data_IF_660001411755
#
_entry.id   IF_660001411755
#
_cell.length_a   1.000
_cell.length_b   1.000
_cell.length_c   1.000
_cell.angle_alpha   90.00
_cell.angle_beta   90.00
_cell.angle_gamma   90.00
#
_symmetry.space_group_name_H-M   'P 1'
#
loop_
_entity.id
_entity.type
_entity.pdbx_description
1 polymer ?
#
# COMPACT_ATOMS: atom_id res chain seq x y z
N UNK A 1 -27.04 27.34 32.41
CA UNK A 1 -28.47 27.07 33.05
C UNK A 1 -28.11 26.32 34.33
N UNK A 2 -27.79 26.87 35.60
CA UNK A 2 -27.91 26.10 36.70
C UNK A 2 -29.78 25.36 36.85
N UNK A 3 -30.19 24.15 36.89
CA UNK A 3 -31.17 23.54 37.30
C UNK A 3 -31.55 23.81 38.84
N UNK A 4 -32.43 24.38 38.78
CA UNK A 4 -32.74 24.65 40.21
C UNK A 4 -33.28 23.42 40.49
N UNK A 5 -32.03 23.26 41.97
CA UNK A 5 -32.69 21.69 42.18
C UNK A 5 -33.83 22.19 43.28
N UNK A 6 -34.81 20.93 43.40
CA UNK A 6 -36.02 20.84 44.23
C UNK A 6 -35.87 19.87 45.28
N UNK A 7 -35.82 20.14 46.79
CA UNK A 7 -36.21 19.03 47.47
C UNK A 7 -37.89 18.55 48.01
N UNK A 8 -38.02 17.71 47.57
CA UNK A 8 -39.43 17.50 48.00
C UNK A 8 -39.37 17.07 49.51
N UNK A 9 -40.46 17.50 50.55
CA UNK A 9 -40.86 16.95 51.69
C UNK A 9 -42.02 16.45 51.88
N UNK A 10 -42.15 15.55 52.17
CA UNK A 10 -43.09 14.49 52.34
C UNK A 10 -43.36 14.14 54.21
N UNK A 11 -44.20 15.34 54.54
CA UNK A 11 -44.98 15.21 55.94
C UNK A 11 -45.89 16.02 55.95
N UNK A 12 -46.76 15.57 57.37
CA UNK A 12 -47.91 15.93 57.52
C UNK A 12 -47.46 17.14 59.05
N UNK A 13 -46.16 16.68 59.90
CA UNK A 13 -45.63 17.62 60.56
C UNK A 13 -45.08 18.38 60.39
N UNK A 14 -45.61 19.95 60.81
CA UNK A 14 -45.75 21.24 60.35
C UNK A 14 -44.24 21.76 60.84
N UNK A 15 -43.90 21.15 61.57
CA UNK A 15 -42.30 21.61 62.04
C UNK A 15 -40.99 20.92 61.35
N UNK A 16 -41.47 19.65 61.06
CA UNK A 16 -40.20 19.18 59.76
C UNK A 16 -40.73 19.90 58.80
N UNK A 17 -42.12 20.17 58.24
CA UNK A 17 -42.48 20.82 56.94
C UNK A 17 -41.45 21.83 56.88
N UNK A 18 -41.94 22.65 58.20
CA UNK A 18 -40.83 24.29 57.89
C UNK A 18 -39.22 24.22 57.52
N UNK A 19 -38.68 23.22 59.05
CA UNK A 19 -37.38 23.05 59.04
C UNK A 19 -36.70 22.85 57.62
N UNK A 20 -37.41 21.51 57.09
CA UNK A 20 -36.95 21.00 55.51
C UNK A 20 -37.00 22.11 55.02
N UNK A 21 -38.09 22.78 54.95
CA UNK A 21 -38.34 24.06 53.65
C UNK A 21 -36.90 25.22 54.14
N UNK A 22 -37.39 25.81 55.20
CA UNK A 22 -36.18 26.40 55.43
C UNK A 22 -34.71 26.22 55.04
N UNK A 23 -34.19 25.11 55.50
CA UNK A 23 -33.04 24.45 54.95
C UNK A 23 -32.78 24.64 53.63
N UNK A 24 -33.44 23.73 53.24
CA UNK A 24 -33.67 23.67 51.21
C UNK A 24 -33.29 25.42 50.82
N UNK A 25 -34.20 26.36 51.12
CA UNK A 25 -34.37 27.39 50.72
C UNK A 25 -32.24 27.98 50.95
N UNK A 26 -32.43 27.82 51.97
CA UNK A 26 -30.92 28.17 52.28
C UNK A 26 -29.49 27.28 52.07
N UNK A 27 -29.99 26.49 51.12
CA UNK A 27 -29.17 25.60 50.43
C UNK A 27 -29.18 25.56 48.62
N UNK A 28 -29.64 26.66 48.46
CA UNK A 28 -30.52 27.07 47.35
C UNK A 28 -31.36 26.39 46.22
N UNK A 29 -32.40 25.46 47.30
CA UNK A 29 -32.91 24.83 46.53
C UNK A 29 -34.49 25.07 46.76
N UNK A 30 -35.41 24.73 45.31
CA UNK A 30 -36.84 24.97 46.05
C UNK A 30 -37.68 23.64 46.91
N UNK A 31 -38.17 24.51 47.23
CA UNK A 31 -39.01 23.03 48.75
C UNK A 31 -40.50 22.79 48.42
N UNK A 32 -40.58 21.56 47.82
CA UNK A 32 -42.53 21.16 47.88
C UNK A 32 -42.77 20.16 48.57
N UNK A 33 -43.83 20.79 49.47
CA UNK A 33 -44.48 20.02 50.20
C UNK A 33 -45.22 18.97 50.02
N UNK A 34 -45.59 17.74 50.44
CA UNK A 34 -46.14 16.94 50.30
C UNK A 34 -46.83 16.00 51.54
N UNK A 35 -48.61 15.51 51.73
CA UNK A 35 -48.65 15.33 52.96
C UNK A 35 -49.06 13.46 52.67
N UNK A 36 -48.97 13.11 51.95
CA UNK A 36 -48.91 11.78 51.27
C UNK A 36 -48.23 11.18 50.56
N UNK A 37 -48.32 9.62 50.21
CA UNK A 37 -47.77 9.73 48.71
C UNK A 37 -48.12 9.58 47.21
N UNK A 38 -49.29 9.74 47.52
CA UNK A 38 -49.78 9.87 46.05
C UNK A 38 -49.57 11.57 46.21
N UNK A 39 -49.32 12.07 46.76
CA UNK A 39 -49.02 13.81 46.32
C UNK A 39 -47.64 13.64 46.20
N UNK A 40 -46.76 13.29 46.71
CA UNK A 40 -45.12 12.87 46.82
C UNK A 40 -45.17 12.32 45.18
N UNK A 41 -46.08 11.40 44.56
CA UNK A 41 -45.92 10.67 43.30
C UNK A 41 -46.21 11.60 42.21
N UNK A 42 -47.02 12.58 42.62
CA UNK A 42 -47.24 13.43 41.63
C UNK A 42 -46.75 14.98 41.17
N UNK A 43 -45.71 14.88 42.76
CA UNK A 43 -44.80 15.90 42.63
C UNK A 43 -43.56 15.70 41.75
N UNK A 44 -43.70 14.16 42.28
CA UNK A 44 -42.05 13.45 41.57
C UNK A 44 -42.24 13.31 40.05
N UNK A 45 -43.08 13.60 39.69
CA UNK A 45 -43.12 14.10 37.94
C UNK A 45 -42.68 15.00 37.34
N UNK A 46 -42.25 15.99 38.43
CA UNK A 46 -41.61 17.49 37.85
C UNK A 46 -39.93 16.95 37.97
N UNK A 47 -39.55 17.13 36.74
CA UNK A 47 -37.69 16.09 36.60
C UNK A 47 -36.71 17.01 37.40
N UNK A 48 -37.45 17.74 38.35
CA UNK A 48 -36.01 18.63 38.93
C UNK A 48 -35.80 18.18 40.22
N UNK A 49 -36.76 17.41 41.16
CA UNK A 49 -36.75 16.69 42.50
C UNK A 49 -35.38 16.06 42.26
N UNK A 50 -34.09 16.49 42.93
CA UNK A 50 -33.34 15.84 43.48
C UNK A 50 -32.68 15.31 45.01
N UNK A 51 -33.72 15.92 45.57
CA UNK A 51 -33.77 15.00 47.33
C UNK A 51 -35.02 15.28 47.68
N UNK A 52 -34.95 13.96 48.40
CA UNK A 52 -36.83 13.52 49.18
C UNK A 52 -36.22 13.81 50.49
N UNK A 53 -37.06 14.60 51.38
CA UNK A 53 -36.86 14.34 52.84
C UNK A 53 -38.63 13.44 53.19
N UNK A 54 -38.39 12.36 53.87
CA UNK A 54 -39.84 12.04 53.96
C UNK A 54 -39.62 11.39 55.57
N UNK A 55 -40.67 11.48 55.70
CA UNK A 55 -41.58 11.20 57.39
C UNK A 55 -41.95 9.94 57.37
N UNK A 56 -41.01 9.05 57.94
CA UNK A 56 -41.83 7.97 58.06
C UNK A 56 -42.61 7.38 59.00
N UNK A 57 -43.28 8.69 59.99
CA UNK A 57 -44.29 8.24 61.25
C UNK A 57 -45.06 9.05 60.46
N UNK A 58 -45.86 8.99 59.22
CA UNK A 58 -46.65 9.32 58.96
C UNK A 58 -47.61 8.11 58.04
N UNK A 59 -49.14 8.34 59.04
CA UNK A 59 -49.96 7.71 58.81
C UNK A 59 -49.82 6.34 58.14
N UNK A 60 -50.71 5.39 58.62
CA UNK A 60 -50.73 4.15 57.22
C UNK A 60 -49.53 3.66 56.31
N UNK A 61 -48.88 4.10 56.64
CA UNK A 61 -47.43 3.63 56.43
C UNK A 61 -47.00 4.56 55.11
N UNK A 62 -47.52 5.60 55.13
CA UNK A 62 -47.36 6.48 54.25
C UNK A 62 -45.74 7.08 53.57
N UNK A 63 -45.20 7.55 54.20
CA UNK A 63 -43.72 7.88 54.46
C UNK A 63 -42.78 6.32 53.75
N UNK A 64 -43.24 5.30 53.96
CA UNK A 64 -42.11 4.11 53.69
C UNK A 64 -42.57 4.03 52.17
N UNK A 65 -44.15 3.59 51.95
CA UNK A 65 -44.68 3.79 50.51
C UNK A 65 -43.80 4.72 49.37
N UNK A 66 -44.21 6.22 49.88
CA UNK A 66 -43.54 7.19 48.69
C UNK A 66 -42.25 6.71 48.95
N UNK A 67 -40.73 6.54 49.86
CA UNK A 67 -39.77 5.96 49.95
C UNK A 67 -39.49 5.06 48.95
N UNK A 68 -40.52 4.08 48.77
CA UNK A 68 -40.56 2.99 48.06
C UNK A 68 -40.85 3.74 46.27
N UNK A 69 -41.90 3.96 46.26
CA UNK A 69 -41.55 4.31 45.46
C UNK A 69 -40.77 5.12 44.49
N UNK A 70 -40.79 6.29 45.31
CA UNK A 70 -39.63 7.03 45.03
C UNK A 70 -38.56 6.46 44.09
N UNK A 71 -37.97 5.86 44.98
CA UNK A 71 -36.89 4.85 45.04
C UNK A 71 -36.83 4.20 43.41
N UNK A 72 -38.14 3.20 43.08
CA UNK A 72 -38.74 2.90 42.14
C UNK A 72 -38.66 3.63 40.67
N UNK A 73 -39.35 5.18 40.73
CA UNK A 73 -39.43 5.94 39.97
C UNK A 73 -38.03 6.21 39.53
N UNK A 74 -37.19 6.98 40.22
CA UNK A 74 -36.05 7.47 40.07
C UNK A 74 -34.51 6.11 40.08
N UNK A 75 -34.88 4.88 39.61
CA UNK A 75 -33.94 3.59 39.56
C UNK A 75 -32.66 3.97 38.92
N UNK A 76 -33.12 5.19 37.50
CA UNK A 76 -32.01 5.41 36.80
C UNK A 76 -31.73 7.28 36.92
N UNK A 77 -32.19 7.89 37.72
CA UNK A 77 -31.58 8.97 37.97
C UNK A 77 -31.55 9.16 39.50
N UNK A 78 -30.71 10.01 39.85
CA UNK A 78 -29.91 10.36 41.06
C UNK A 78 -31.08 11.12 41.30
N UNK A 79 -31.03 10.55 42.95
CA UNK A 79 -32.31 11.15 43.80
C UNK A 79 -31.61 10.65 45.35
N UNK A 80 -31.41 11.80 46.10
CA UNK A 80 -30.97 11.46 47.60
C UNK A 80 -32.13 11.05 48.56
N UNK A 81 -32.48 10.21 49.31
CA UNK A 81 -33.56 10.40 50.14
C UNK A 81 -33.19 10.19 51.78
N UNK A 82 -33.49 11.62 52.74
CA UNK A 82 -33.44 11.70 53.70
C UNK A 82 -34.94 11.31 54.31
N UNK A 83 -34.46 9.94 55.20
CA UNK A 83 -35.54 9.83 55.98
C UNK A 83 -35.22 10.62 57.86
N UNK A 84 -36.40 10.63 57.96
CA UNK A 84 -36.60 11.24 59.56
C UNK A 84 -37.97 10.02 60.02
N UNK A 85 -37.67 10.17 61.37
CA UNK A 85 -38.43 9.04 62.43
C UNK A 85 -38.20 9.39 63.96
N UNK A 86 -39.30 9.52 64.80
CA UNK A 86 -39.14 9.44 65.77
C UNK A 86 -38.57 8.31 67.10
N UNK A 87 -38.25 7.40 66.02
CA UNK A 87 -37.96 5.92 66.26
C UNK A 87 -35.82 6.02 66.57
N UNK A 88 -35.96 6.00 67.31
CA UNK A 88 -34.80 5.89 67.77
C UNK A 88 -33.76 5.08 67.50
N UNK A 89 -34.71 3.64 67.69
CA UNK A 89 -33.67 2.48 67.55
C UNK A 89 -32.76 2.30 66.38
N UNK A 90 -31.49 2.32 66.53
CA UNK A 90 -30.50 1.42 65.05
C UNK A 90 -31.07 0.49 64.46
N UNK A 91 -31.93 -0.37 65.09
CA UNK A 91 -31.95 -1.53 63.95
C UNK A 91 -33.59 -1.06 62.64
N UNK A 92 -34.31 -0.25 63.81
CA UNK A 92 -35.39 0.48 62.72
C UNK A 92 -34.85 1.61 61.79
N UNK A 93 -33.45 2.42 62.04
CA UNK A 93 -32.80 3.12 61.07
C UNK A 93 -32.23 2.66 59.93
N UNK A 94 -31.56 1.03 59.97
CA UNK A 94 -30.93 0.02 59.40
C UNK A 94 -31.77 -0.21 58.42
N UNK A 95 -33.08 -1.06 58.78
CA UNK A 95 -34.38 -1.00 57.70
C UNK A 95 -34.30 0.23 57.21
N UNK A 96 -34.77 1.15 57.62
CA UNK A 96 -35.02 2.33 56.96
C UNK A 96 -34.23 2.74 55.83
N UNK A 97 -32.91 2.42 55.96
CA UNK A 97 -31.77 2.57 54.87
C UNK A 97 -31.77 1.70 53.43
N UNK A 98 -32.15 0.40 54.49
CA UNK A 98 -32.05 -1.07 53.25
C UNK A 98 -33.13 -0.81 52.47
N UNK A 99 -34.17 0.17 53.07
CA UNK A 99 -35.81 0.01 52.24
C UNK A 99 -35.72 0.97 51.11
N UNK A 100 -34.50 1.90 51.15
CA UNK A 100 -34.06 2.82 49.77
C UNK A 100 -34.04 3.97 50.49
N UNK A 101 -33.76 4.47 51.63
CA UNK A 101 -33.30 5.39 52.34
C UNK A 101 -31.70 5.88 52.09
N UNK A 102 -30.98 7.02 51.46
CA UNK A 102 -29.73 7.70 51.39
C UNK A 102 -28.92 8.10 53.19
N UNK A 103 -29.94 8.65 53.72
CA UNK A 103 -29.55 8.70 55.20
C UNK A 103 -30.95 8.93 55.75
N UNK A 104 -30.35 8.94 57.30
CA UNK A 104 -31.83 9.04 58.52
C UNK A 104 -31.16 9.99 59.40
N UNK A 105 -32.40 10.38 59.51
CA UNK A 105 -32.65 11.69 60.95
C UNK A 105 -34.02 11.13 62.31
N UNK A 106 -33.11 11.10 62.96
CA UNK A 106 -34.44 11.11 64.39
C UNK A 106 -34.62 12.45 65.23
N UNK A 107 -35.98 12.87 65.18
CA UNK A 107 -36.66 14.16 65.62
C UNK A 107 -36.56 14.12 67.01
N UNK A 108 -37.05 15.34 67.51
CA UNK A 108 -37.15 16.58 66.82
C UNK A 108 -36.05 16.55 65.58
N UNK A 109 -35.76 17.16 64.62
CA UNK A 109 -34.59 17.61 63.89
C UNK A 109 -34.72 19.01 63.58
N UNK A 110 -33.23 19.50 64.21
CA UNK A 110 -33.21 21.26 64.40
C UNK A 110 -32.95 21.03 62.68
N UNK A 111 -32.80 22.75 62.33
CA UNK A 111 -32.55 23.79 61.74
C UNK A 111 -31.09 23.16 60.79
N UNK A 112 -29.73 22.87 61.55
CA UNK A 112 -28.87 22.64 61.44
C UNK A 112 -28.36 21.87 60.80
N UNK A 113 -29.12 20.84 61.48
CA UNK A 113 -28.87 19.56 61.55
C UNK A 113 -29.71 19.12 59.89
N UNK A 114 -30.57 19.33 59.97
CA UNK A 114 -31.16 19.57 58.35
C UNK A 114 -30.47 20.22 56.99
N UNK A 115 -30.02 21.43 57.31
CA UNK A 115 -29.30 22.04 56.59
C UNK A 115 -27.93 21.69 55.92
N UNK A 116 -26.82 20.66 57.26
CA UNK A 116 -26.12 20.15 56.70
C UNK A 116 -26.19 18.17 55.83
N UNK A 117 -27.70 17.69 56.00
CA UNK A 117 -27.94 16.70 55.44
C UNK A 117 -27.92 17.36 53.94
N UNK A 118 -29.00 18.07 53.74
CA UNK A 118 -29.58 18.53 52.74
C UNK A 118 -28.23 18.81 51.78
N UNK A 119 -27.29 19.60 52.44
CA UNK A 119 -25.58 19.81 52.09
C UNK A 119 -25.26 18.90 51.74
N UNK A 120 -24.79 17.89 51.98
CA UNK A 120 -24.54 16.49 51.97
C UNK A 120 -25.10 15.44 51.10
N UNK A 121 -26.36 15.30 50.85
CA UNK A 121 -27.04 15.14 49.60
C UNK A 121 -26.64 15.53 48.42
N UNK A 122 -26.82 16.66 48.48
CA UNK A 122 -26.58 17.75 47.08
C UNK A 122 -24.95 17.37 46.53
N UNK A 123 -23.70 17.33 47.81
CA UNK A 123 -22.62 17.18 47.38
C UNK A 123 -22.56 15.38 46.74
N UNK A 124 -23.34 14.62 47.49
CA UNK A 124 -23.43 13.10 46.85
C UNK A 124 -23.80 13.10 45.61
N UNK A 125 -24.93 13.76 45.07
CA UNK A 125 -25.65 13.77 44.02
C UNK A 125 -24.65 14.48 42.80
N UNK A 126 -24.50 15.43 43.21
CA UNK A 126 -23.16 16.08 42.32
C UNK A 126 -22.04 15.25 41.84
N UNK A 127 -21.74 14.40 42.97
CA UNK A 127 -20.53 13.42 42.57
C UNK A 127 -20.72 12.32 41.47
N UNK A 128 -22.03 11.68 41.66
CA UNK A 128 -22.84 10.59 40.96
C UNK A 128 -22.95 10.77 39.78
N UNK A 129 -23.54 12.35 39.17
CA UNK A 129 -24.30 12.83 37.80
C UNK A 129 -22.56 12.85 37.69
N UNK A 130 -21.52 13.65 37.83
CA UNK A 130 -20.26 13.51 37.06
C UNK A 130 -19.61 12.42 36.91
N UNK A 131 -19.83 11.76 38.11
CA UNK A 131 -19.13 9.94 37.27
C UNK A 131 -19.79 9.44 36.62
N UNK A 132 -21.29 9.98 36.40
CA UNK A 132 -21.97 9.36 35.28
C UNK A 132 -21.89 9.79 33.60
N UNK A 133 -21.47 10.67 33.64
CA UNK A 133 -20.95 12.09 32.83
C UNK A 133 -19.48 11.31 32.14
N UNK A 134 -18.46 10.87 33.07
CA UNK A 134 -17.38 10.81 33.01
C UNK A 134 -17.35 9.81 32.41
N UNK A 135 -17.93 8.89 32.68
CA UNK A 135 -18.36 7.02 32.33
C UNK A 135 -18.94 7.02 30.70
N UNK A 136 -19.78 8.54 30.29
CA UNK A 136 -20.24 8.01 29.14
C UNK A 136 -19.54 8.43 27.98
N UNK A 137 -19.07 9.70 28.45
CA UNK A 137 -17.29 10.84 28.17
C UNK A 137 -16.60 9.48 27.20
N UNK A 138 -16.04 8.73 28.35
CA UNK A 138 -14.90 7.30 27.95
C UNK A 138 -15.82 6.42 27.20
N UNK A 139 -17.36 6.03 27.37
CA UNK A 139 -17.47 4.61 26.32
C UNK A 139 -17.50 5.39 24.88
N UNK A 140 -17.84 7.19 24.84
CA UNK A 140 -17.92 6.96 23.40
C UNK A 140 -16.83 7.11 22.80
N UNK A 141 -15.60 7.67 23.23
CA UNK A 141 -14.22 7.90 23.30
C UNK A 141 -13.77 6.63 22.62
N UNK A 142 -14.05 5.19 23.89
CA UNK A 142 -13.29 4.22 23.27
C UNK A 142 -14.12 3.53 21.58
N UNK A 143 -15.36 3.79 21.97
CA UNK A 143 -16.22 3.51 20.51
C UNK A 143 -15.82 4.14 19.46
N UNK A 144 -15.39 5.28 19.57
CA UNK A 144 -14.74 6.28 18.52
C UNK A 144 -13.41 5.46 17.88
N UNK A 145 -12.83 5.48 18.75
CA UNK A 145 -10.99 4.87 18.60
C UNK A 145 -11.24 3.29 18.13
N UNK A 146 -11.85 2.38 18.50
CA UNK A 146 -12.20 1.43 17.86
C UNK A 146 -12.95 1.05 16.26
N UNK A 147 -13.56 1.92 15.93
CA UNK A 147 -14.08 2.03 14.92
C UNK A 147 -12.99 3.11 14.18
N UNK A 148 -12.37 4.23 14.31
CA UNK A 148 -10.78 4.69 13.87
C UNK A 148 -10.08 3.56 13.33
N UNK A 149 -9.84 2.52 14.49
CA UNK A 149 -8.61 1.49 14.39
C UNK A 149 -9.24 0.16 13.14
N UNK A 150 -10.51 0.06 13.35
CA UNK A 150 -10.79 -0.59 11.93
C UNK A 150 -11.03 -0.09 10.52
N UNK A 151 -11.46 0.91 10.19
CA UNK A 151 -10.98 2.13 9.61
C UNK A 151 -9.42 1.97 8.81
N UNK A 152 -8.58 2.24 9.53
CA UNK A 152 -7.27 2.55 9.45
C UNK A 152 -6.50 1.10 9.04
N UNK A 153 -7.66 -0.37 9.28
CA UNK A 153 -6.94 -1.38 9.23
C UNK A 153 -7.34 -1.95 7.84
N UNK A 154 -8.49 -1.57 7.79
CA UNK A 154 -9.15 -1.64 5.84
C UNK A 154 -8.22 -0.97 5.30
N UNK A 155 -8.22 0.49 5.42
CA UNK A 155 -7.01 1.16 4.58
C UNK A 155 -5.50 0.35 4.31
N UNK A 156 -5.47 0.20 5.44
CA UNK A 156 -3.85 -0.49 4.94
C UNK A 156 -3.87 -2.00 4.26
N UNK A 157 -5.16 -2.30 4.31
CA UNK A 157 -5.10 -4.19 3.72
C UNK A 157 -5.47 -3.38 2.46
N UNK A 158 -6.26 -2.77 2.04
CA UNK A 158 -6.24 -2.44 0.42
C UNK A 158 -4.84 -1.63 0.28
N UNK A 159 -4.82 -0.73 0.50
CA UNK A 159 -2.72 0.39 0.13
C UNK A 159 -2.18 -1.05 -0.07
N UNK A 160 -2.17 -2.28 0.83
CA UNK A 160 -1.06 -3.43 0.51
C UNK A 160 -0.94 -3.98 -0.87
N UNK A 161 -3.10 -4.71 -0.73
CA UNK A 161 -2.94 -5.35 -2.38
C UNK A 161 -2.83 -4.04 -3.45
N UNK A 162 -3.26 -3.05 -3.40
CA UNK A 162 -2.42 -1.85 -4.40
C UNK A 162 -1.56 -2.30 -4.65
N UNK A 163 -0.51 -1.75 -3.91
CA UNK A 163 1.07 -1.89 -3.86
C UNK A 163 1.44 -3.26 -4.55
N UNK A 164 1.26 -4.50 -4.09
CA UNK A 164 1.48 -5.91 -5.08
C UNK A 164 0.95 -6.21 -6.11
N UNK A 165 -0.15 -5.58 -6.75
CA UNK A 165 -0.81 -5.24 -8.29
C UNK A 165 0.71 -4.11 -8.82
N UNK A 166 0.12 -3.35 -8.35
CA UNK A 166 1.65 -2.10 -8.86
C UNK A 166 2.89 -2.85 -8.91
N UNK A 167 3.48 -3.53 -8.05
CA UNK A 167 4.85 -3.98 -8.01
C UNK A 167 4.29 -5.48 -9.10
N UNK A 168 3.41 -6.00 -9.06
CA UNK A 168 3.27 -7.15 -10.47
C UNK A 168 3.42 -6.57 -11.66
N UNK A 169 2.56 -5.52 -11.94
CA UNK A 169 2.35 -4.66 -13.48
C UNK A 169 4.16 -4.24 -13.80
N UNK A 170 4.68 -3.35 -12.75
CA UNK A 170 6.34 -3.17 -12.94
C UNK A 170 7.00 -4.26 -13.65
N UNK A 171 6.88 -5.20 -12.80
CA UNK A 171 7.70 -6.51 -13.39
C UNK A 171 7.32 -6.85 -15.12
N UNK A 172 5.99 -6.60 -14.78
CA UNK A 172 5.80 -7.14 -16.36
C UNK A 172 5.62 -6.30 -17.34
N UNK A 173 6.00 -5.04 -16.68
CA UNK A 173 6.42 -4.09 -17.93
C UNK A 173 7.61 -3.70 -18.30
N UNK A 174 8.61 -4.10 -17.04
CA UNK A 174 10.22 -4.26 -17.55
C UNK A 174 10.11 -5.31 -18.14
N UNK A 175 9.83 -6.58 -18.36
CA UNK A 175 9.87 -7.73 -19.11
C UNK A 175 9.76 -7.37 -20.73
N UNK A 176 8.30 -6.71 -20.74
CA UNK A 176 7.89 -6.67 -22.27
C UNK A 176 8.87 -5.32 -22.19
N UNK A 177 9.32 -4.13 -22.31
CA UNK A 177 10.43 -3.13 -22.72
C UNK A 177 11.66 -3.81 -22.99
N UNK A 178 12.47 -5.11 -21.71
CA UNK A 178 13.60 -5.71 -22.33
C UNK A 178 13.12 -6.60 -23.62
N UNK A 179 12.08 -7.12 -24.04
CA UNK A 179 11.56 -7.61 -25.26
C UNK A 179 11.32 -6.60 -26.07
N UNK A 180 11.42 -5.57 -25.91
CA UNK A 180 11.04 -4.54 -26.68
C UNK A 180 12.27 -4.36 -27.71
N UNK A 181 13.19 -3.75 -27.04
CA UNK A 181 14.56 -3.20 -26.61
C UNK A 181 15.23 -4.59 -27.84
N UNK A 182 15.21 -5.64 -27.47
CA UNK A 182 15.68 -6.92 -28.03
C UNK A 182 15.41 -7.01 -29.14
N UNK A 183 14.18 -7.13 -29.75
CA UNK A 183 13.46 -6.86 -31.04
C UNK A 183 13.59 -5.98 -31.55
N UNK A 184 13.69 -4.85 -31.28
CA UNK A 184 14.02 -3.54 -31.86
C UNK A 184 15.59 -3.27 -32.33
N UNK A 185 16.65 -4.12 -31.34
CA UNK A 185 17.85 -4.03 -31.70
C UNK A 185 18.87 -5.13 -32.65
N UNK A 186 17.48 -5.96 -31.94
CA UNK A 186 18.97 -6.95 -32.94
C UNK A 186 18.00 -8.09 -33.77
N UNK A 187 18.20 -9.46 -34.70
CA UNK A 187 18.03 -9.91 -35.24
C UNK A 187 17.63 -11.20 -34.74
N UNK A 188 15.84 -11.87 -35.29
CA UNK A 188 15.64 -12.64 -34.26
C UNK A 188 16.63 -14.03 -34.46
N UNK A 189 16.57 -14.16 -35.81
CA UNK A 189 17.48 -15.25 -35.88
C UNK A 189 18.80 -15.76 -35.74
N UNK A 190 19.34 -14.58 -36.06
CA UNK A 190 21.14 -14.45 -35.46
C UNK A 190 21.37 -14.22 -33.80
N UNK A 191 20.67 -13.20 -33.72
CA UNK A 191 20.94 -12.72 -32.30
C UNK A 191 21.93 -11.72 -32.71
N UNK A 192 22.71 -11.49 -33.92
CA UNK A 192 23.83 -10.11 -33.82
C UNK A 192 22.06 -8.91 -33.97
N UNK A 193 23.26 -7.59 -34.24
CA UNK A 193 22.33 -6.80 -34.62
C UNK A 193 21.29 -6.97 -35.94
N UNK A 194 20.45 -6.30 -35.48
CA UNK A 194 19.50 -6.23 -37.33
C UNK A 194 20.09 -4.86 -37.72
N UNK A 195 19.27 -4.75 -39.07
CA UNK A 195 20.64 -3.96 -40.16
C UNK A 195 20.01 -2.72 -39.56
N UNK A 196 19.22 -2.00 -38.59
CA UNK A 196 19.03 -0.68 -38.38
C UNK A 196 19.97 -0.21 -37.15
N UNK A 197 20.05 -0.92 -36.44
CA UNK A 197 20.72 -1.09 -34.57
C UNK A 197 22.24 -1.09 -35.51
N UNK A 198 22.62 -1.79 -36.69
CA UNK A 198 24.04 -2.12 -37.07
C UNK A 198 24.63 -0.69 -37.44
N UNK A 199 23.23 0.13 -38.12
CA UNK A 199 23.85 0.85 -39.21
C UNK A 199 23.94 2.50 -38.48
N UNK A 200 23.49 2.81 -37.41
CA UNK A 200 23.25 3.37 -36.33
C UNK A 200 24.74 2.93 -35.39
N UNK A 201 25.03 1.77 -34.94
CA UNK A 201 26.54 1.56 -34.42
C UNK A 201 27.66 1.79 -35.57
N UNK A 202 27.37 1.75 -36.57
CA UNK A 202 28.40 2.18 -37.40
C UNK A 202 28.91 3.52 -37.85
N UNK A 203 27.80 4.43 -37.88
CA UNK A 203 27.63 5.77 -37.87
C UNK A 203 28.77 6.36 -36.90
N UNK A 204 28.36 6.04 -35.47
CA UNK A 204 29.10 6.19 -34.02
C UNK A 204 30.28 5.90 -34.71
N UNK A 205 30.87 4.55 -34.75
CA UNK A 205 32.43 4.39 -35.09
C UNK A 205 33.10 4.87 -36.29
N UNK A 206 32.46 5.11 -37.26
CA UNK A 206 32.76 6.15 -38.39
C UNK A 206 33.17 7.71 -37.90
N UNK A 207 32.40 8.36 -37.25
CA UNK A 207 33.00 9.36 -36.51
C UNK A 207 34.03 9.17 -35.21
N UNK A 208 33.64 8.14 -34.68
CA UNK A 208 34.95 8.10 -33.39
C UNK A 208 35.92 7.54 -34.35
N UNK A 209 36.38 7.02 -35.41
CA UNK A 209 37.76 6.91 -35.88
C UNK A 209 37.83 7.44 -36.67
N UNK A 210 37.00 8.78 -37.39
CA UNK A 210 37.68 10.09 -38.03
C UNK A 210 38.43 11.33 -36.95
N UNK A 211 37.31 11.18 -35.80
CA UNK A 211 37.85 12.10 -34.52
C UNK A 211 39.29 11.20 -34.26
N UNK A 212 39.60 10.43 -33.40
CA UNK A 212 40.91 9.89 -33.06
C UNK A 212 41.78 9.22 -33.99
N UNK A 213 41.63 9.30 -35.73
CA UNK A 213 42.31 8.37 -36.42
C UNK A 213 43.00 7.05 -36.34
N UNK A 214 42.25 6.30 -35.36
CA UNK A 214 42.34 5.01 -35.34
C UNK A 214 41.59 4.31 -36.47
N UNK A 215 42.24 3.46 -36.82
CA UNK A 215 42.11 2.52 -38.13
C UNK A 215 40.54 1.60 -37.54
N UNK A 216 39.51 2.01 -38.58
CA UNK A 216 38.42 0.52 -38.48
C UNK A 216 38.63 -0.07 -39.96
N UNK A 217 37.81 -1.35 -39.52
CA UNK A 217 37.81 -2.16 -40.66
C UNK A 217 36.35 -3.11 -40.48
N UNK A 218 35.80 -3.22 -41.58
CA UNK A 218 34.85 -3.77 -41.88
C UNK A 218 35.10 -4.96 -43.12
N UNK A 219 33.94 -5.91 -42.43
CA UNK A 219 33.94 -7.17 -43.03
C UNK A 219 32.26 -7.61 -43.78
N UNK A 220 32.40 -7.85 -45.11
CA UNK A 220 30.85 -8.01 -45.42
C UNK A 220 30.85 -9.99 -45.39
N UNK A 221 30.32 -10.67 -45.28
CA UNK A 221 29.98 -11.76 -45.24
C UNK A 221 28.55 -12.41 -45.76
N UNK A 222 28.95 -13.51 -46.33
CA UNK A 222 27.54 -14.25 -47.02
C UNK A 222 27.92 -15.27 -46.67
N UNK A 223 26.77 -16.48 -46.80
CA UNK A 223 26.59 -18.03 -46.70
C UNK A 223 27.31 -18.44 -47.67
N UNK A 224 28.05 -19.29 -48.28
CA UNK A 224 28.01 -19.78 -49.34
C UNK A 224 27.04 -20.92 -49.47
N UNK A 225 26.50 -20.63 -50.95
CA UNK A 225 25.27 -21.52 -51.38
C UNK A 225 23.83 -21.81 -50.47
N UNK A 226 23.46 -20.92 -49.59
CA UNK A 226 22.53 -20.86 -48.91
C UNK A 226 21.20 -21.11 -49.37
N UNK A 227 20.83 -20.63 -50.21
CA UNK A 227 19.75 -21.09 -51.18
C UNK A 227 19.71 -22.50 -51.42
N UNK A 228 20.91 -23.16 -51.62
CA UNK A 228 20.53 -24.15 -52.22
C UNK A 228 20.23 -25.45 -50.46
N UNK A 229 21.23 -24.89 -49.27
CA UNK A 229 20.85 -25.13 -48.34
C UNK A 229 19.32 -24.96 -47.67
N UNK A 230 18.58 -24.30 -48.29
CA UNK A 230 17.31 -23.87 -48.20
C UNK A 230 16.32 -24.58 -49.09
N UNK A 231 17.10 -25.07 -50.39
CA UNK A 231 16.38 -25.63 -51.54
C UNK A 231 16.30 -27.10 -51.03
N UNK A 232 17.39 -28.01 -50.25
CA UNK A 232 17.00 -29.13 -50.31
C UNK A 232 17.06 -30.03 -48.43
N UNK A 233 17.22 -28.74 -47.96
CA UNK A 233 16.89 -29.29 -46.41
C UNK A 233 16.22 -28.26 -45.83
N UNK A 234 15.06 -27.52 -46.58
CA UNK A 234 13.81 -26.87 -46.03
C UNK A 234 14.42 -25.72 -45.34
N UNK A 235 13.66 -24.33 -45.01
CA UNK A 235 13.76 -23.06 -44.71
C UNK A 235 14.26 -23.48 -42.91
N UNK A 236 13.67 -23.98 -42.52
CA UNK A 236 14.16 -24.37 -40.92
C UNK A 236 15.15 -24.51 -40.80
N UNK A 237 16.31 -25.77 -41.68
CA UNK A 237 17.54 -25.77 -41.64
C UNK A 237 18.22 -24.46 -42.06
N UNK A 238 17.59 -23.85 -42.96
CA UNK A 238 18.48 -21.96 -43.17
C UNK A 238 18.41 -21.25 -42.04
N UNK A 239 17.30 -21.34 -41.23
CA UNK A 239 16.94 -20.78 -39.82
C UNK A 239 18.33 -21.32 -38.69
N UNK A 240 18.34 -22.73 -38.63
CA UNK A 240 19.51 -23.02 -38.01
C UNK A 240 20.81 -22.78 -38.29
N UNK A 241 21.25 -22.72 -39.56
CA UNK A 241 22.39 -22.34 -39.86
C UNK A 241 22.56 -20.63 -39.57
N UNK A 242 21.56 -19.87 -39.74
CA UNK A 242 22.08 -18.42 -39.50
C UNK A 242 22.35 -18.40 -37.99
N UNK A 243 21.08 -19.03 -36.91
CA UNK A 243 21.45 -19.35 -35.66
C UNK A 243 22.85 -19.44 -35.55
N UNK A 244 23.65 -20.49 -35.93
CA UNK A 244 24.91 -21.23 -35.85
C UNK A 244 25.71 -20.02 -36.27
N UNK A 245 25.75 -19.36 -37.46
CA UNK A 245 26.55 -18.39 -37.53
C UNK A 245 26.80 -17.10 -37.00
N UNK A 246 25.08 -16.73 -35.89
CA UNK A 246 25.44 -15.57 -35.03
C UNK A 246 25.98 -16.17 -33.52
N UNK A 247 25.84 -17.38 -33.39
CA UNK A 247 26.46 -17.60 -32.20
C UNK A 247 27.83 -17.88 -32.67
N UNK A 248 28.91 -18.26 -33.79
CA UNK A 248 29.93 -18.51 -33.76
C UNK A 248 30.55 -16.73 -33.95
N UNK A 249 30.16 -15.66 -34.59
CA UNK A 249 30.23 -14.18 -34.32
C UNK A 249 30.20 -14.05 -32.46
N UNK A 250 29.42 -14.28 -31.96
CA UNK A 250 29.56 -14.05 -30.36
C UNK A 250 30.29 -14.45 -29.58
N UNK A 251 31.03 -15.54 -30.14
CA UNK A 251 32.08 -16.39 -29.81
C UNK A 251 33.70 -15.52 -30.18
N UNK A 252 33.82 -15.00 -31.31
CA UNK A 252 34.91 -14.39 -32.11
C UNK A 252 34.94 -12.84 -31.46
N UNK A 253 33.73 -12.39 -31.28
CA UNK A 253 33.70 -10.82 -31.34
C UNK A 253 34.27 -10.40 -29.78
N UNK A 254 35.07 -9.15 -29.94
CA UNK A 254 35.61 -8.54 -29.10
C UNK A 254 34.30 -7.79 -28.59
N UNK A 255 34.24 -7.65 -26.90
CA UNK A 255 33.24 -6.23 -26.48
C UNK A 255 32.97 -5.26 -27.55
N UNK A 256 34.00 -4.50 -28.27
CA UNK A 256 33.93 -3.23 -28.74
C UNK A 256 33.93 -3.83 -30.47
N UNK A 257 33.90 -5.10 -31.14
CA UNK A 257 33.38 -4.97 -32.16
C UNK A 257 31.86 -5.44 -32.35
N UNK A 258 31.55 -5.01 -33.39
CA UNK A 258 29.76 -5.14 -33.66
C UNK A 258 29.89 -5.74 -35.25
N UNK A 259 28.37 -6.71 -34.77
CA UNK A 259 28.37 -7.61 -36.31
C UNK A 259 26.75 -7.42 -35.72
N UNK A 260 26.52 -7.42 -37.42
CA UNK A 260 24.80 -7.39 -37.58
C UNK A 260 24.30 -8.06 -38.69
N UNK A 261 23.34 -8.66 -39.08
CA UNK A 261 22.57 -9.40 -40.48
C UNK A 261 21.90 -8.24 -40.86
N UNK A 262 23.11 -7.96 -42.27
CA UNK A 262 22.56 -7.00 -43.44
C UNK A 262 21.56 -7.34 -44.12
N UNK A 263 21.66 -8.40 -44.40
CA UNK A 263 20.41 -8.87 -45.60
C UNK A 263 19.80 -10.04 -44.91
N UNK A 264 19.08 -11.47 -46.10
CA UNK A 264 19.01 -12.74 -45.70
C UNK A 264 19.92 -13.51 -45.07
N UNK A 265 21.12 -13.35 -45.92
CA UNK A 265 22.55 -14.90 -45.58
C UNK A 265 23.39 -13.64 -45.45
N UNK A 266 23.15 -12.59 -45.31
CA UNK A 266 24.23 -11.29 -45.37
C UNK A 266 25.09 -10.92 -44.06
N UNK A 267 25.79 -10.70 -43.67
CA UNK A 267 26.12 -10.10 -42.33
C UNK A 267 27.36 -9.18 -42.36
N UNK A 268 27.42 -7.79 -42.00
CA UNK A 268 28.80 -6.99 -41.52
C UNK A 268 29.30 -6.84 -40.66
N UNK A 269 30.33 -7.10 -40.08
CA UNK A 269 31.14 -6.91 -39.02
C UNK A 269 31.84 -5.69 -39.10
N UNK A 270 32.02 -4.95 -37.83
CA UNK A 270 32.96 -3.85 -37.90
C UNK A 270 34.20 -3.80 -36.42
N UNK A 271 35.37 -3.91 -36.75
CA UNK A 271 36.05 -4.00 -36.31
C UNK A 271 37.00 -2.54 -35.99
N UNK A 272 36.78 -1.83 -34.86
CA UNK A 272 37.50 -0.64 -34.51
C UNK A 272 38.60 -0.63 -34.01
N UNK A 273 39.38 -0.21 -33.79
CA UNK A 273 40.99 -0.10 -34.00
C UNK A 273 41.79 -1.21 -34.67
N UNK A 274 41.63 -1.72 -35.57
CA UNK A 274 41.68 -2.88 -36.23
C UNK A 274 42.44 -2.39 -37.81
N UNK A 275 43.62 -3.19 -38.11
CA UNK A 275 44.19 -3.31 -39.18
C UNK A 275 43.97 -4.07 -40.30
N UNK A 276 43.79 -4.13 -41.67
CA UNK A 276 43.46 -4.83 -42.54
C UNK A 276 43.82 -6.61 -42.23
N UNK A 277 45.14 -6.59 -41.53
CA UNK A 277 45.81 -8.02 -41.12
C UNK A 277 45.07 -8.54 -40.24
N UNK A 278 44.60 -7.79 -39.13
CA UNK A 278 43.91 -7.98 -37.89
C UNK A 278 42.57 -8.31 -38.47
N UNK A 279 41.70 -7.51 -39.09
CA UNK A 279 40.90 -7.80 -39.79
C UNK A 279 40.39 -9.30 -40.58
N UNK A 280 41.61 -9.41 -41.41
CA UNK A 280 41.63 -10.82 -41.98
C UNK A 280 42.41 -12.06 -41.33
N UNK A 281 42.36 -11.82 -40.27
CA UNK A 281 43.07 -12.97 -39.28
C UNK A 281 41.46 -13.12 -38.48
N UNK A 282 40.95 -12.02 -38.15
CA UNK A 282 39.73 -12.38 -37.31
C UNK A 282 38.36 -12.83 -38.32
N UNK A 283 38.80 -12.66 -39.74
CA UNK A 283 37.54 -13.54 -40.72
C UNK A 283 38.11 -15.24 -40.84
N UNK A 284 39.68 -15.02 -40.58
CA UNK A 284 39.77 -16.69 -40.80
C UNK A 284 39.98 -17.49 -39.90
N UNK A 285 39.58 -17.11 -38.63
CA UNK A 285 38.81 -17.62 -37.01
C UNK A 285 37.72 -17.66 -37.55
N UNK A 286 36.82 -17.24 -37.88
CA UNK A 286 35.79 -16.97 -38.36
C UNK A 286 35.39 -17.89 -39.21
N UNK A 287 35.72 -17.82 -40.74
CA UNK A 287 35.61 -19.18 -41.80
C UNK A 287 36.39 -20.20 -41.21
N UNK A 288 37.31 -20.42 -40.05
CA UNK A 288 37.76 -22.19 -40.00
C UNK A 288 36.22 -22.41 -38.78
N UNK A 289 36.08 -22.01 -37.83
CA UNK A 289 35.28 -22.10 -36.88
C UNK A 289 33.97 -22.34 -37.38
N UNK A 290 33.83 -21.96 -39.01
CA UNK A 290 32.41 -22.55 -39.08
C UNK A 290 32.64 -23.54 -40.10
N UNK A 291 33.92 -23.61 -40.82
CA UNK A 291 34.36 -25.01 -41.65
C UNK A 291 34.10 -26.30 -40.55
N UNK A 292 34.48 -26.28 -39.33
CA UNK A 292 34.69 -27.05 -38.67
C UNK A 292 32.91 -27.58 -38.22
N UNK A 293 31.99 -26.59 -37.94
CA UNK A 293 30.62 -27.06 -37.85
C UNK A 293 30.14 -27.57 -38.67
N UNK A 294 28.95 -28.16 -38.31
CA UNK A 294 27.71 -29.20 -38.86
C UNK A 294 27.00 -28.62 -38.01
N UNK A 295 25.58 -28.28 -38.70
CA UNK A 295 24.47 -27.96 -38.58
C UNK A 295 23.36 -29.13 -38.86
N UNK A 296 22.49 -29.58 -37.92
CA UNK A 296 22.05 -30.79 -37.76
C UNK A 296 20.46 -30.20 -37.70
N UNK A 297 19.97 -30.83 -39.25
CA UNK A 297 18.71 -30.35 -39.58
C UNK A 297 17.88 -31.90 -39.67
N UNK A 298 16.38 -31.47 -40.08
CA UNK A 298 15.69 -33.16 -40.26
C UNK A 298 16.30 -33.83 -41.11
N UNK A 299 16.50 -33.27 -41.98
CA UNK A 299 16.73 -34.34 -43.16
C UNK A 299 17.92 -34.71 -43.94
N UNK A 300 19.18 -34.38 -42.61
CA UNK A 300 20.76 -34.73 -42.17
C UNK A 300 21.46 -33.72 -41.91
N UNK A 301 23.07 -33.56 -41.95
CA UNK A 301 23.77 -32.84 -41.22
C UNK A 301 24.46 -32.04 -42.39
N UNK A 302 24.33 -30.54 -42.61
CA UNK A 302 24.60 -29.76 -43.29
C UNK A 302 25.79 -28.76 -42.54
N UNK A 303 27.13 -29.00 -43.34
CA UNK A 303 28.39 -28.15 -43.30
C UNK A 303 28.20 -26.88 -44.47
N UNK A 304 28.52 -25.58 -44.00
CA UNK A 304 28.58 -24.59 -44.33
C UNK A 304 30.01 -23.91 -44.26
N UNK A 305 29.98 -23.20 -45.47
CA UNK A 305 31.18 -21.59 -45.91
C UNK A 305 30.89 -20.36 -46.14
N UNK A 306 31.55 -19.76 -45.75
CA UNK A 306 31.58 -17.77 -46.15
C UNK A 306 32.45 -17.44 -46.74
N UNK A 307 31.81 -16.98 -47.60
CA UNK A 307 33.00 -16.04 -48.34
C UNK A 307 32.53 -14.39 -47.79
N UNK A 308 33.82 -14.00 -47.80
CA UNK A 308 34.31 -12.51 -46.52
C UNK A 308 35.04 -11.55 -47.27
N UNK A 309 34.42 -10.13 -47.80
CA UNK A 309 35.42 -9.30 -48.07
C UNK A 309 35.50 -8.27 -47.60
N UNK A 310 37.13 -8.04 -47.13
CA UNK A 310 37.41 -6.84 -46.33
C UNK A 310 37.78 -5.81 -46.57
N UNK A 311 37.42 -4.28 -46.39
CA UNK A 311 37.81 -3.18 -46.46
C UNK A 311 38.16 -1.97 -45.07
N UNK A 312 38.98 -1.54 -45.20
CA UNK A 312 39.43 -0.56 -44.16
C UNK A 312 38.54 0.95 -44.65
N UNK A 313 37.98 1.09 -43.42
CA UNK A 313 37.28 2.92 -43.66
C UNK A 313 38.56 3.53 -44.05
N UNK A 314 37.82 4.62 -44.84
CA UNK A 314 38.96 5.65 -45.72
C UNK A 314 38.22 7.16 -45.23
N UNK A 315 38.96 8.22 -44.81
CA UNK A 315 38.96 8.89 -44.26
C UNK A 315 37.98 9.87 -45.68
N UNK A 316 36.67 10.26 -45.44
CA UNK A 316 36.01 11.35 -45.89
C UNK A 316 34.73 10.42 -47.25
N UNK A 317 34.79 9.41 -47.19
CA UNK A 317 33.93 8.50 -47.32
C UNK A 317 32.52 8.44 -46.76
N UNK A 318 31.72 7.86 -47.43
CA UNK A 318 29.87 7.62 -46.49
C UNK A 318 30.02 5.73 -46.07
N UNK A 319 29.91 5.72 -45.06
CA UNK A 319 29.15 4.14 -44.12
C UNK A 319 28.68 3.62 -46.00
N UNK A 320 28.12 3.82 -46.99
CA UNK A 320 27.41 2.79 -47.89
C UNK A 320 28.79 2.68 -48.99
N UNK A 321 29.79 3.55 -48.82
CA UNK A 321 30.99 3.96 -49.90
C UNK A 321 32.14 2.14 -49.41
N UNK A 322 31.77 2.16 -47.74
CA UNK A 322 32.74 1.90 -47.07
C UNK A 322 32.40 0.07 -47.48
N UNK A 323 31.08 -0.02 -46.90
CA UNK A 323 30.38 -1.00 -47.29
C UNK A 323 30.30 -1.97 -48.66
N UNK A 324 29.75 -1.06 -49.73
CA UNK A 324 30.40 -1.36 -50.89
C UNK A 324 31.67 -1.55 -51.14
N UNK A 325 32.76 -1.48 -50.82
CA UNK A 325 33.83 -1.57 -50.97
C UNK A 325 33.72 -3.14 -50.76
N UNK A 326 33.46 -3.12 -49.07
CA UNK A 326 34.14 -4.60 -48.80
C UNK A 326 33.17 -6.41 -49.13
N UNK A 327 31.74 -5.68 -49.90
CA UNK A 327 30.40 -6.18 -50.75
C UNK A 327 31.42 -6.90 -51.79
N UNK A 328 32.32 -5.72 -52.78
CA UNK A 328 33.00 -6.25 -53.84
C UNK A 328 33.91 -6.94 -53.95
N UNK A 329 34.81 -7.28 -52.42
CA UNK A 329 35.64 -7.91 -51.84
C UNK A 329 35.39 -9.11 -51.56
N UNK A 330 34.08 -8.91 -50.88
CA UNK A 330 33.60 -10.78 -51.33
C UNK A 330 32.69 -11.20 -52.20
N UNK A 331 32.71 -10.47 -53.15
CA UNK A 331 31.98 -10.94 -54.40
C UNK A 331 33.34 -11.46 -55.26
N UNK A 332 34.46 -11.02 -55.09
CA UNK A 332 35.98 -11.46 -55.46
C UNK A 332 36.03 -13.11 -54.84
N UNK A 333 35.89 -13.09 -53.55
CA UNK A 333 35.91 -14.59 -52.77
C UNK A 333 34.98 -15.85 -53.32
N UNK A 334 33.74 -15.12 -54.07
CA UNK A 334 32.69 -15.60 -54.17
C UNK A 334 33.51 -16.55 -55.80
N UNK A 335 34.18 -15.44 -56.45
CA UNK A 335 34.28 -15.80 -58.28
C UNK A 335 35.81 -16.70 -57.86
N UNK A 336 36.29 -16.69 -56.68
CA UNK A 336 37.77 -17.63 -56.51
C UNK A 336 37.66 -18.89 -56.64
N UNK A 337 36.47 -19.49 -56.14
CA UNK A 337 36.01 -20.70 -55.11
C UNK A 337 35.18 -20.06 -54.03
N UNK A 338 34.87 -19.42 -53.13
CA UNK A 338 33.97 -19.60 -51.83
C UNK A 338 34.72 -19.97 -51.01
N UNK A 339 34.50 -19.95 -49.83
CA UNK A 339 34.89 -20.49 -48.63
C UNK A 339 36.49 -19.91 -48.23
N UNK A 340 36.53 -18.55 -48.51
CA UNK A 340 37.84 -17.81 -48.12
C UNK A 340 37.52 -16.13 -47.78
N UNK A 341 38.82 -15.76 -47.99
CA UNK A 341 38.60 -13.84 -47.35
C UNK A 341 39.11 -13.53 -48.68
N UNK A 342 38.83 -12.29 -49.15
CA UNK A 342 39.75 -11.38 -50.01
C UNK A 342 39.63 -9.60 -49.17
N UNK A 343 40.52 -9.60 -49.42
CA UNK A 343 40.91 -7.90 -49.07
C UNK A 343 41.35 -6.98 -50.37
N UNK A 344 39.71 -5.84 -49.88
CA UNK A 344 40.39 -5.11 -50.83
C UNK A 344 41.74 -4.50 -51.85
N UNK A 345 41.97 -4.19 -52.84
CA UNK A 345 43.21 -3.67 -53.45
C UNK A 345 43.36 -2.58 -52.62
N UNK A 346 44.62 -2.69 -52.39
CA UNK A 346 45.00 -1.17 -52.44
C UNK A 346 45.55 -0.21 -52.86
N UNK A 347 44.52 0.82 -53.46
CA UNK A 347 44.54 1.88 -54.35
C UNK A 347 45.70 3.25 -53.73
#
# INVERSE_FOLDING_TARGET
>A
MTREQTVLIVTDDSELGRVAGEAAERNGAAGVTASSSAEALSAAEDRTITTAVIDLDLPEEEGWKAAAELRRIYFRRPLQILLCSENRDGEFAAAALDAGGDDFLTKPVDELQMQVRLRAAAIRLRHQTDLHHEREFYRRAVKQEEELSSRVLDQNLHLRKAYEEVAGLNRELERVNQELERVARFDVLSGLMNRMSLFDALDVEIERSMRSGLPLCGIMVDIDHFKSVNDNYGHACGDKVIRALGAVFRQELRKYDYAGRYGGEEFFVALPNSSLNQASMFGERVRSSLEQLTVDCEEGSVSISVSMGVAKFRRGESRDMWISRADRAMYVAKQKGRNRIEVEPVS
#
